data_IF_951903964500
#
_entry.id   IF_951903964500
#
_cell.length_a   1.000
_cell.length_b   1.000
_cell.length_c   1.000
_cell.angle_alpha   90.00
_cell.angle_beta   90.00
_cell.angle_gamma   90.00
#
_symmetry.space_group_name_H-M   'P 1'
#
loop_
_entity.id
_entity.type
_entity.pdbx_description
1 polymer ?
#
# COMPACT_ATOMS: atom_id res chain seq x y z
N UNK A 1 16.65 -4.95 10.61
CA UNK A 1 17.16 -5.13 8.91
C UNK A 1 17.56 -6.25 8.98
N UNK A 2 18.68 -7.03 9.27
CA UNK A 2 18.93 -8.34 9.72
C UNK A 2 18.17 -9.33 10.00
N UNK A 3 17.62 -9.22 10.98
CA UNK A 3 16.78 -10.27 11.97
C UNK A 3 15.45 -10.53 10.68
N UNK A 4 14.67 -9.15 10.26
CA UNK A 4 13.27 -9.15 10.10
C UNK A 4 13.60 -9.80 8.13
N UNK A 5 15.23 -9.20 7.48
CA UNK A 5 15.38 -9.67 6.24
C UNK A 5 15.30 -11.88 6.72
N UNK A 6 16.12 -11.45 7.35
CA UNK A 6 16.45 -13.28 7.61
C UNK A 6 14.56 -14.14 7.87
N UNK A 7 13.77 -13.38 9.01
CA UNK A 7 12.49 -13.38 9.27
C UNK A 7 11.69 -14.08 7.84
N UNK A 8 11.57 -12.83 7.66
CA UNK A 8 10.54 -13.22 5.97
C UNK A 8 11.09 -13.68 4.98
N UNK A 9 12.96 -13.68 4.47
CA UNK A 9 12.83 -14.65 3.84
C UNK A 9 12.87 -16.27 4.33
N UNK A 10 12.98 -17.03 5.33
CA UNK A 10 12.57 -18.14 5.84
C UNK A 10 10.75 -17.91 5.96
N UNK A 11 10.35 -17.44 6.25
CA UNK A 11 9.34 -17.28 5.79
C UNK A 11 8.11 -17.87 4.50
N UNK A 12 8.80 -17.20 3.57
CA UNK A 12 8.53 -17.25 2.19
C UNK A 12 9.02 -18.54 1.63
N UNK A 13 10.30 -18.99 2.21
CA UNK A 13 10.71 -20.13 2.09
C UNK A 13 10.01 -21.40 2.09
N UNK A 14 9.53 -20.79 3.37
CA UNK A 14 8.57 -22.48 4.24
C UNK A 14 7.18 -22.05 3.49
N UNK A 15 6.81 -21.31 3.38
CA UNK A 15 5.38 -21.35 2.66
C UNK A 15 5.58 -21.48 1.37
N UNK A 16 4.14 -22.25 0.69
CA UNK A 16 4.13 -22.95 -0.42
C UNK A 16 3.54 -21.73 -1.70
N UNK A 17 4.16 -21.98 -2.53
CA UNK A 17 3.95 -20.54 -3.52
C UNK A 17 2.23 -21.18 -4.02
N UNK A 18 1.90 -20.28 -3.96
CA UNK A 18 0.16 -20.15 -4.51
C UNK A 18 0.27 -19.04 -5.53
N UNK A 19 0.57 -19.70 -6.95
CA UNK A 19 0.17 -18.55 -8.24
C UNK A 19 -0.89 -18.35 -8.58
N UNK A 20 -2.18 -18.33 -7.89
CA UNK A 20 -3.43 -18.37 -7.88
C UNK A 20 -3.85 -17.45 -6.76
N UNK A 21 -3.16 -17.01 -6.01
CA UNK A 21 -3.95 -16.21 -4.64
C UNK A 21 -4.09 -14.77 -5.59
N UNK A 22 -5.66 -14.34 -5.23
CA UNK A 22 -6.38 -13.53 -5.82
C UNK A 22 -5.35 -12.49 -5.44
N UNK A 23 -5.73 -11.10 -6.03
CA UNK A 23 -5.46 -9.68 -5.41
C UNK A 23 -6.15 -9.48 -4.09
N UNK A 24 -6.18 -8.10 -3.33
CA UNK A 24 -6.69 -7.47 -2.41
C UNK A 24 -8.04 -7.60 -3.19
N UNK A 25 -9.47 -7.97 -2.02
CA UNK A 25 -10.71 -7.43 -2.70
C UNK A 25 -10.87 -6.37 -2.89
N UNK A 26 -10.57 -5.04 -1.78
CA UNK A 26 -10.54 -3.46 -2.21
C UNK A 26 -10.29 -3.62 -3.42
N UNK A 27 -8.80 -3.71 -3.41
CA UNK A 27 -7.89 -3.34 -4.79
C UNK A 27 -8.93 -3.36 -6.26
N UNK A 28 -8.92 -5.15 -6.52
CA UNK A 28 -10.23 -5.65 -7.72
C UNK A 28 -11.08 -4.58 -7.59
N UNK A 29 -11.84 -4.23 -6.43
CA UNK A 29 -13.15 -3.23 -6.58
C UNK A 29 -13.13 -2.05 -7.29
N UNK A 30 -11.98 -1.06 -6.59
CA UNK A 30 -11.30 0.03 -6.87
C UNK A 30 -10.81 0.15 -8.43
N UNK A 31 -9.89 -0.95 -8.53
CA UNK A 31 -8.98 -0.60 -9.77
C UNK A 31 -9.33 0.62 -10.95
N UNK A 32 -10.47 0.79 -11.35
CA UNK A 32 -10.95 1.71 -12.34
C UNK A 32 -10.78 3.16 -11.95
N UNK A 33 -10.69 3.32 -10.78
CA UNK A 33 -10.68 4.88 -10.15
C UNK A 33 -9.12 5.16 -9.98
N UNK A 34 -8.28 4.32 -10.48
CA UNK A 34 -7.05 4.55 -10.49
C UNK A 34 -6.12 5.20 -11.81
N UNK A 35 -5.64 6.24 -11.80
CA UNK A 35 -5.04 6.79 -12.34
C UNK A 35 -4.05 5.86 -13.24
N UNK A 36 -3.66 5.75 -14.54
CA UNK A 36 -3.01 5.33 -15.26
C UNK A 36 -1.28 5.81 -15.48
N UNK A 37 -0.40 5.10 -15.12
CA UNK A 37 0.93 5.64 -15.54
C UNK A 37 1.85 4.56 -14.19
N UNK A 38 2.59 5.05 -13.10
CA UNK A 38 3.29 4.35 -12.79
C UNK A 38 2.87 4.29 -10.91
N UNK A 39 2.69 3.21 -10.54
CA UNK A 39 2.81 2.24 -8.90
C UNK A 39 3.88 1.90 -8.55
N UNK A 40 3.47 2.46 -6.80
CA UNK A 40 4.22 1.17 -6.20
C UNK A 40 3.89 0.16 -5.30
N UNK A 41 3.72 -0.56 -5.00
CA UNK A 41 3.59 -1.27 -3.99
C UNK A 41 4.61 -1.64 -2.94
N UNK A 42 4.22 -1.18 -1.67
CA UNK A 42 4.84 -1.00 -0.48
C UNK A 42 4.62 -2.80 0.23
N UNK A 43 5.63 -3.32 0.25
CA UNK A 43 6.10 -4.36 1.26
C UNK A 43 5.10 -5.70 0.16
N UNK A 44 5.38 -5.66 -1.27
CA UNK A 44 4.92 -6.24 -2.19
C UNK A 44 4.90 -8.02 -1.76
N UNK A 45 5.74 -8.43 -1.16
CA UNK A 45 5.97 -9.52 -0.77
C UNK A 45 5.65 -10.31 -2.25
N UNK A 46 5.29 -11.65 -2.98
CA UNK A 46 4.85 -12.53 -3.39
C UNK A 46 4.01 -11.53 -4.59
N UNK A 47 4.18 -10.61 -4.78
CA UNK A 47 3.65 -9.54 -5.86
C UNK A 47 2.04 -9.86 -6.52
N UNK A 48 1.06 -10.12 -5.68
CA UNK A 48 -0.18 -10.53 -6.06
C UNK A 48 -0.95 -9.34 -6.57
N UNK A 49 -0.85 -7.90 -5.70
CA UNK A 49 -1.50 -6.47 -5.76
C UNK A 49 -0.47 -6.24 -7.31
N UNK A 50 0.92 -6.11 -7.40
CA UNK A 50 1.76 -5.44 -8.21
C UNK A 50 1.27 -6.08 -9.70
N UNK A 51 1.10 -7.72 -9.47
CA UNK A 51 0.57 -8.14 -10.84
C UNK A 51 -0.62 -8.13 -11.64
N UNK A 52 -1.66 -7.60 -10.38
CA UNK A 52 -2.94 -7.30 -10.85
C UNK A 52 -3.21 -5.92 -11.57
N UNK A 53 -2.00 -4.66 -10.97
CA UNK A 53 -1.59 -3.64 -11.44
C UNK A 53 -1.43 -3.96 -12.90
N UNK A 54 -0.37 -4.08 -12.72
CA UNK A 54 0.24 -4.71 -14.30
C UNK A 54 -0.64 -4.87 -15.34
N UNK A 55 -1.10 -6.06 -15.19
CA UNK A 55 -2.40 -6.25 -15.52
C UNK A 55 -3.75 -5.78 -16.19
N UNK A 56 -3.56 -4.34 -15.32
CA UNK A 56 -4.52 -3.40 -15.49
C UNK A 56 -3.85 -1.78 -16.46
N UNK A 57 -2.34 -2.14 -16.89
CA UNK A 57 -1.33 -1.62 -17.65
C UNK A 57 -0.78 -0.28 -16.85
N UNK A 58 -0.41 -0.27 -15.54
CA UNK A 58 -0.06 0.06 -14.48
C UNK A 58 1.57 0.05 -14.73
N UNK A 59 2.54 1.05 -14.86
CA UNK A 59 3.69 0.59 -14.65
C UNK A 59 4.28 0.38 -13.30
N UNK A 60 4.60 -1.16 -12.54
CA UNK A 60 4.95 -1.64 -11.18
C UNK A 60 6.08 -1.71 -10.47
N UNK A 61 6.42 -0.60 -9.79
CA UNK A 61 7.50 -0.78 -8.67
C UNK A 61 7.09 -1.95 -7.46
N UNK A 62 7.80 -2.93 -7.33
CA UNK A 62 7.17 -3.56 -6.15
C UNK A 62 8.56 -3.68 -5.16
N UNK A 63 8.26 -3.35 -4.28
CA UNK A 63 9.01 -3.19 -3.20
C UNK A 63 8.44 -4.16 -1.87
N UNK A 64 10.25 -4.89 -1.64
CA UNK A 64 10.17 -5.80 -0.34
C UNK A 64 11.53 -5.88 0.02
N UNK A 65 11.85 -6.05 1.40
CA UNK A 65 13.09 -6.53 1.86
C UNK A 65 13.38 -8.14 1.69
N UNK A 66 12.82 -8.81 1.58
CA UNK A 66 12.67 -10.70 0.97
C UNK A 66 13.16 -10.52 -0.52
N UNK A 67 13.61 -10.84 -0.75
CA UNK A 67 14.10 -11.40 -2.29
C UNK A 67 13.70 -12.75 -2.60
N UNK A 68 13.33 -13.74 -1.68
CA UNK A 68 12.62 -14.81 -2.30
C UNK A 68 10.88 -14.37 -2.42
N UNK A 69 10.33 -13.77 -1.58
CA UNK A 69 9.14 -13.22 -1.76
C UNK A 69 9.39 -12.23 -3.62
N UNK A 70 9.87 -11.52 -3.91
CA UNK A 70 10.29 -10.67 -5.00
C UNK A 70 10.83 -11.95 -6.43
N UNK A 71 11.48 -12.98 -6.09
CA UNK A 71 11.25 -14.14 -7.32
C UNK A 71 10.15 -14.25 -7.61
N UNK A 72 9.55 -14.61 -6.36
CA UNK A 72 8.15 -15.26 -6.78
C UNK A 72 7.38 -14.38 -7.57
N UNK A 73 7.12 -13.31 -7.22
CA UNK A 73 6.33 -12.44 -8.03
C UNK A 73 6.96 -12.41 -9.06
N UNK A 74 8.46 -12.20 -9.46
CA UNK A 74 8.65 -12.20 -11.06
C UNK A 74 8.40 -13.36 -11.43
N UNK A 75 8.43 -14.79 -10.75
CA UNK A 75 7.50 -16.20 -11.62
C UNK A 75 5.93 -15.64 -11.60
N UNK A 76 5.59 -14.99 -10.96
CA UNK A 76 3.75 -14.56 -10.97
C UNK A 76 3.69 -13.62 -12.31
N UNK A 77 4.27 -12.29 -12.12
CA UNK A 77 4.04 -11.48 -13.37
C UNK A 77 4.43 -12.44 -14.89
N UNK A 78 5.78 -13.34 -14.59
CA UNK A 78 5.75 -13.98 -16.31
C UNK A 78 4.37 -15.00 -16.73
N UNK A 79 4.38 -15.80 -15.48
CA UNK A 79 2.90 -16.28 -15.64
C UNK A 79 1.90 -15.86 -16.47
N UNK A 80 1.53 -14.50 -15.69
CA UNK A 80 0.39 -13.30 -16.17
C UNK A 80 0.75 -12.63 -17.50
N UNK A 81 1.51 -13.47 -18.31
CA UNK A 81 2.39 -12.38 -19.12
C UNK A 81 2.59 -10.68 -19.01
N UNK A 82 2.61 -10.58 -17.96
CA UNK A 82 3.14 -8.95 -17.61
C UNK A 82 4.58 -8.43 -16.99
N UNK A 83 4.42 -7.38 -17.04
CA UNK A 83 6.24 -6.96 -16.55
C UNK A 83 5.97 -6.42 -15.20
N UNK A 84 6.85 -6.51 -14.15
CA UNK A 84 6.89 -5.46 -13.18
C UNK A 84 8.22 -5.30 -12.40
N UNK A 85 9.00 -3.89 -11.46
CA UNK A 85 9.98 -4.23 -11.58
C UNK A 85 10.32 -4.46 -10.22
N UNK A 86 10.84 -5.41 -9.64
CA UNK A 86 11.13 -5.64 -8.18
C UNK A 86 12.50 -4.84 -7.86
N UNK A 87 12.22 -4.27 -6.43
CA UNK A 87 13.26 -3.61 -6.04
C UNK A 87 13.39 -4.46 -4.76
N UNK A 88 14.67 -5.03 -4.35
CA UNK A 88 14.90 -5.72 -2.90
C UNK A 88 15.56 -4.43 -2.16
N UNK A 89 14.60 -4.05 -0.64
CA UNK A 89 14.75 -2.56 -0.05
C UNK A 89 14.39 -3.18 1.00
N UNK A 90 15.24 -2.32 2.34
CA UNK A 90 14.68 -2.39 3.87
C UNK A 90 13.83 -1.11 3.15
N UNK A 91 12.37 -0.81 3.79
CA UNK A 91 11.58 0.55 3.58
C UNK A 91 11.90 1.40 5.01
N UNK A 92 12.53 1.24 5.65
CA UNK A 92 13.46 1.96 6.97
C UNK A 92 14.17 3.02 6.24
N UNK A 93 14.65 2.52 5.06
CA UNK A 93 15.65 3.23 4.38
C UNK A 93 15.53 3.73 2.85
N UNK A 94 14.34 3.11 2.58
CA UNK A 94 14.52 3.00 0.98
C UNK A 94 13.55 4.39 0.56
N UNK A 95 14.26 5.36 -0.12
CA UNK A 95 13.80 6.75 -0.62
C UNK A 95 12.67 6.65 -1.35
N UNK A 96 11.76 6.82 -1.05
CA UNK A 96 10.47 6.58 -2.53
C UNK A 96 10.81 8.18 -2.78
N UNK A 97 11.04 8.07 -4.05
CA UNK A 97 11.21 9.42 -5.23
C UNK A 97 9.72 10.33 -4.96
N UNK A 98 9.91 12.03 -4.76
CA UNK A 98 9.38 12.69 -4.66
C UNK A 98 8.47 13.03 -5.78
N UNK A 99 7.47 13.03 -5.81
CA UNK A 99 6.19 13.50 -7.47
C UNK A 99 6.73 12.91 -8.17
N UNK A 100 6.84 11.21 -8.20
CA UNK A 100 6.61 10.42 -9.03
C UNK A 100 5.56 9.40 -9.37
N UNK A 101 5.26 8.88 -8.56
CA UNK A 101 3.74 7.94 -8.29
C UNK A 101 2.53 8.32 -8.36
N UNK A 102 1.64 7.75 -9.71
CA UNK A 102 0.47 8.20 -9.89
C UNK A 102 -0.58 7.32 -9.17
N UNK A 103 0.05 5.84 -8.36
CA UNK A 103 -0.49 5.23 -7.48
C UNK A 103 0.40 4.89 -6.30
N UNK A 104 -0.18 4.81 -5.02
CA UNK A 104 0.82 3.78 -4.38
C UNK A 104 -0.17 3.17 -3.25
N UNK A 105 0.23 2.05 -3.10
CA UNK A 105 -0.27 1.23 -2.09
C UNK A 105 0.49 0.46 -1.26
N UNK A 106 -0.32 0.07 -0.15
CA UNK A 106 0.18 -0.57 0.90
C UNK A 106 -0.92 -1.29 1.32
N UNK A 107 -0.57 -2.68 1.85
CA UNK A 107 -1.35 -3.58 2.22
C UNK A 107 -0.63 -4.95 3.22
N UNK A 108 -1.45 -4.65 4.05
CA UNK A 108 -1.25 -5.44 5.82
C UNK A 108 0.57 -5.05 6.12
N UNK A 109 1.02 -4.19 5.89
CA UNK A 109 2.19 -3.30 6.21
C UNK A 109 1.84 -2.33 7.11
N UNK A 110 2.49 -2.33 8.29
CA UNK A 110 2.57 -0.15 9.09
C UNK A 110 3.24 0.27 9.52
N UNK A 111 3.74 0.93 8.29
CA UNK A 111 5.35 1.66 9.31
C UNK A 111 4.70 3.15 9.11
N UNK A 112 5.01 4.14 10.28
CA UNK A 112 4.26 5.15 10.41
C UNK A 112 5.37 6.00 10.09
N UNK A 113 6.51 6.07 9.41
CA UNK A 113 7.50 6.80 9.10
C UNK A 113 7.97 6.58 7.75
N UNK A 114 7.10 5.93 7.33
CA UNK A 114 7.09 6.16 5.53
C UNK A 114 5.93 6.67 5.00
N UNK A 115 5.10 7.72 5.96
CA UNK A 115 3.51 8.18 5.59
C UNK A 115 4.11 9.39 4.74
N UNK A 116 5.30 10.03 5.60
CA UNK A 116 5.98 11.58 5.01
C UNK A 116 6.18 10.96 3.43
N UNK A 117 7.48 9.85 3.38
CA UNK A 117 7.76 9.94 1.68
C UNK A 117 6.59 9.20 0.94
N UNK A 118 5.32 8.25 1.37
CA UNK A 118 4.26 8.13 0.48
C UNK A 118 3.41 9.02 -0.23
N UNK A 119 3.46 10.31 0.76
CA UNK A 119 2.67 11.19 0.59
C UNK A 119 3.59 12.65 -0.45
N UNK A 120 5.22 12.62 -0.23
CA UNK A 120 5.83 13.23 -0.99
C UNK A 120 5.92 12.87 -2.60
N UNK A 121 5.91 11.14 -2.52
CA UNK A 121 6.12 10.07 -3.56
C UNK A 121 4.90 10.23 -4.90
N UNK A 122 3.86 10.77 -4.31
CA UNK A 122 2.93 10.81 -4.92
C UNK A 122 3.11 12.25 -5.85
N UNK A 123 2.62 12.41 -6.90
CA UNK A 123 1.83 13.19 -8.04
C UNK A 123 1.15 13.97 -7.28
N UNK A 124 1.12 15.17 -7.41
CA UNK A 124 -0.49 15.74 -7.71
C UNK A 124 -1.66 14.90 -8.02
N UNK A 125 -2.56 15.14 -7.54
CA UNK A 125 -3.41 14.19 -8.03
C UNK A 125 -3.68 12.56 -7.85
N UNK A 126 -2.05 12.08 -7.49
CA UNK A 126 -2.11 10.89 -7.21
C UNK A 126 -2.62 10.32 -6.00
N UNK A 127 -3.05 8.90 -6.13
CA UNK A 127 -3.96 8.20 -5.50
C UNK A 127 -3.22 7.46 -4.18
N UNK A 128 -3.26 7.08 -2.88
CA UNK A 128 -2.79 6.47 -1.80
C UNK A 128 -4.19 4.89 -1.95
N UNK A 129 -3.58 4.13 -1.98
CA UNK A 129 -4.75 2.84 -1.03
C UNK A 129 -3.91 1.99 -0.32
N UNK A 130 -4.31 2.17 0.91
CA UNK A 130 -4.07 1.93 2.46
C UNK A 130 -4.58 1.00 3.51
N UNK A 131 -4.53 -0.62 3.08
CA UNK A 131 -5.38 -1.36 4.47
C UNK A 131 -4.32 -1.97 5.10
N UNK A 132 -4.90 -1.89 6.22
CA UNK A 132 -3.95 -2.87 7.55
C UNK A 132 -4.95 -3.10 8.53
N UNK A 133 -4.21 -3.83 9.37
CA UNK A 133 -4.69 -4.41 10.62
C UNK A 133 -5.53 -3.14 11.76
N UNK A 134 -6.19 -3.27 12.40
CA UNK A 134 -6.79 -2.40 13.58
C UNK A 134 -6.26 -3.40 14.89
N UNK A 135 -6.19 -2.25 15.64
CA UNK A 135 -5.92 -3.01 17.69
C UNK A 135 -6.62 -4.17 18.01
N UNK A 136 -8.12 -4.39 17.58
CA UNK A 136 -8.93 -5.47 17.43
C UNK A 136 -9.09 -6.80 16.58
N UNK A 137 -7.71 -6.88 15.88
CA UNK A 137 -7.12 -7.81 15.49
C UNK A 137 -7.14 -9.05 16.12
N UNK A 138 -6.24 -8.63 17.39
CA UNK A 138 -5.71 -9.64 18.41
C UNK A 138 -6.25 -10.46 18.65
N UNK A 139 -7.75 -10.25 19.18
CA UNK A 139 -8.86 -11.32 19.56
C UNK A 139 -9.66 -12.17 18.73
N UNK A 140 -8.97 -11.78 17.28
CA UNK A 140 -9.62 -13.14 15.70
C UNK A 140 -8.39 -13.64 15.15
N UNK A 141 -7.32 -14.14 16.20
CA UNK A 141 -6.59 -15.25 15.36
C UNK A 141 -5.29 -14.98 15.58
N UNK A 142 -4.68 -16.47 14.88
CA UNK A 142 -3.05 -16.40 15.41
C UNK A 142 -2.24 -15.89 14.38
N UNK A 143 -2.70 -16.09 13.04
CA UNK A 143 -1.56 -15.89 12.08
C UNK A 143 -1.67 -14.18 11.29
N UNK A 144 -1.77 -13.52 12.34
CA UNK A 144 -2.05 -11.53 12.10
C UNK A 144 -1.09 -11.04 12.97
N UNK A 145 -0.65 -9.66 12.97
CA UNK A 145 0.05 -9.27 13.78
C UNK A 145 -0.13 -8.86 15.68
N UNK A 146 0.24 -9.51 15.50
CA UNK A 146 0.10 -8.97 17.43
C UNK A 146 0.79 -7.83 18.10
N UNK A 147 1.85 -7.49 17.43
CA UNK A 147 2.68 -6.80 18.50
C UNK A 147 1.79 -5.59 17.78
N UNK A 148 1.91 -4.69 18.57
CA UNK A 148 0.47 -2.87 18.64
C UNK A 148 1.13 -1.90 17.45
N UNK A 149 2.60 -2.40 17.22
CA UNK A 149 3.11 -1.26 16.49
C UNK A 149 3.10 -1.29 15.35
N UNK A 150 2.30 -2.67 14.79
CA UNK A 150 2.26 -2.79 13.34
C UNK A 150 0.52 -2.88 13.48
N UNK A 151 -0.60 -2.27 14.44
CA UNK A 151 -1.97 -2.34 14.68
C UNK A 151 -2.04 -0.72 14.32
N UNK A 152 -3.09 -0.61 13.64
CA UNK A 152 -3.62 1.08 13.62
C UNK A 152 -4.61 1.05 14.95
N UNK A 153 -4.62 2.48 15.25
CA UNK A 153 -5.98 2.58 16.03
C UNK A 153 -6.77 3.35 15.53
N UNK A 154 -8.02 3.22 16.47
CA UNK A 154 -9.62 4.24 15.59
C UNK A 154 -8.79 5.24 14.81
N UNK A 155 -9.65 5.27 13.92
CA UNK A 155 -10.05 6.89 13.06
C UNK A 155 -8.03 6.80 12.41
N UNK A 156 -6.77 6.25 12.52
CA UNK A 156 -5.96 6.72 12.00
C UNK A 156 -5.37 6.71 10.94
N UNK A 157 -6.01 5.96 10.16
CA UNK A 157 -5.41 6.23 8.92
C UNK A 157 -6.04 7.75 8.32
N UNK A 158 -7.39 7.74 9.18
CA UNK A 158 -8.15 9.55 8.34
C UNK A 158 -6.70 10.67 9.21
N UNK A 159 -6.21 10.31 10.03
CA UNK A 159 -5.45 11.59 11.35
C UNK A 159 -4.54 11.39 9.88
N UNK A 160 -3.53 10.54 9.53
CA UNK A 160 -2.41 10.33 8.79
C UNK A 160 -2.79 11.01 7.47
N UNK A 161 -4.08 11.07 6.64
CA UNK A 161 -4.11 11.49 5.45
C UNK A 161 -5.29 12.44 5.68
N UNK A 162 -5.05 13.25 6.63
CA UNK A 162 -6.09 14.45 7.04
C UNK A 162 -5.59 15.64 5.70
N UNK A 163 -4.66 15.53 5.04
CA UNK A 163 -4.50 16.89 3.95
C UNK A 163 -4.29 16.31 2.59
N UNK A 164 -5.12 15.00 2.31
CA UNK A 164 -5.96 14.80 1.57
C UNK A 164 -7.15 14.52 1.18
N UNK A 165 -8.14 14.81 -0.47
CA UNK A 165 -8.81 14.25 -0.25
C UNK A 165 -9.42 13.08 -0.37
N UNK A 166 -10.20 12.39 0.75
CA UNK A 166 -10.90 11.07 1.00
C UNK A 166 -11.97 10.48 0.01
N UNK A 167 -11.42 9.34 -0.54
CA UNK A 167 -12.47 8.87 -1.71
C UNK A 167 -13.47 8.12 -1.39
N UNK A 168 -12.66 7.19 0.07
CA UNK A 168 -13.26 6.12 0.46
C UNK A 168 -12.61 5.61 1.67
N UNK A 169 -13.15 5.27 3.04
CA UNK A 169 -12.66 4.65 3.77
C UNK A 169 -13.92 3.84 4.61
N UNK A 170 -12.70 2.69 5.47
CA UNK A 170 -13.50 2.05 6.14
C UNK A 170 -12.95 1.94 7.23
N UNK A 171 -13.51 1.35 8.44
CA UNK A 171 -12.71 0.33 9.36
C UNK A 171 -13.88 -0.60 10.20
N UNK A 172 -13.45 -1.74 10.80
CA UNK A 172 -13.96 -2.77 11.48
C UNK A 172 -13.78 -3.84 11.24
N UNK A 173 -14.51 -4.68 11.26
CA UNK A 173 -14.65 -6.20 11.46
C UNK A 173 -15.40 -6.62 10.36
N UNK A 174 -14.60 -6.98 9.41
CA UNK A 174 -15.22 -7.61 8.35
C UNK A 174 -14.83 -9.12 8.17
N UNK A 175 -16.05 -9.87 6.95
CA UNK A 175 -14.91 -11.31 6.99
C UNK A 175 -14.69 -11.71 4.94
N UNK A 176 -13.54 -12.02 5.05
CA UNK A 176 -12.85 -11.68 3.61
C UNK A 176 -12.22 -12.99 3.54
N UNK A 177 -12.92 -14.05 3.03
CA UNK A 177 -12.01 -15.38 2.41
C UNK A 177 -11.90 -16.24 3.83
N UNK A 178 -13.11 -16.14 4.19
CA UNK A 178 -13.50 -17.12 5.15
C UNK A 178 -13.50 -16.30 7.07
N UNK A 179 -12.68 -15.72 6.71
CA UNK A 179 -11.75 -15.09 8.04
C UNK A 179 -12.42 -14.16 8.32
N UNK A 180 -12.29 -13.73 9.87
CA UNK A 180 -12.87 -12.46 10.29
C UNK A 180 -11.85 -11.88 10.45
N UNK A 181 -11.39 -10.17 9.87
CA UNK A 181 -10.27 -9.52 9.61
C UNK A 181 -11.03 -7.91 10.41
N UNK A 182 -10.32 -7.54 11.69
CA UNK A 182 -10.38 -6.03 12.08
C UNK A 182 -8.95 -4.86 10.98
N UNK A 183 -9.63 -4.60 10.35
CA UNK A 183 -8.89 -3.70 9.24
C UNK A 183 -9.74 -2.28 9.12
N UNK A 184 -8.77 -1.34 8.80
CA UNK A 184 -8.93 -0.04 7.89
C UNK A 184 -8.57 -0.12 6.42
N UNK A 185 -9.41 0.13 6.30
CA UNK A 185 -9.08 0.58 4.30
C UNK A 185 -9.40 2.36 3.80
N UNK A 186 -8.61 3.09 3.34
CA UNK A 186 -8.63 4.04 2.98
C UNK A 186 -7.99 3.97 1.29
N UNK A 187 -8.48 5.13 0.38
CA UNK A 187 -8.28 5.37 -0.61
C UNK A 187 -8.49 7.29 -0.80
N UNK A 188 -7.50 7.56 -0.48
CA UNK A 188 -7.00 8.86 -0.54
C UNK A 188 -6.55 9.81 -1.76
N UNK A 189 -6.82 11.18 -2.72
CA UNK A 189 -6.09 11.38 -3.01
C UNK A 189 -5.36 13.14 -3.00
N UNK A 190 -4.20 12.96 -3.43
CA UNK A 190 -3.11 13.97 -2.95
C UNK A 190 -3.95 15.14 -3.82
N UNK A 191 -4.41 16.22 -3.03
CA UNK A 191 -4.59 17.52 -3.58
C UNK A 191 -3.37 18.65 -3.43
N UNK A 192 -3.62 19.14 -4.57
CA UNK A 192 -2.49 20.76 -4.23
C UNK A 192 -2.93 21.26 -3.47
N UNK A 193 -2.29 21.34 -2.65
CA UNK A 193 -2.26 23.06 -1.84
C UNK A 193 -3.32 23.57 -2.42
N UNK A 194 -4.30 24.42 -1.79
CA UNK A 194 -4.94 25.07 -2.61
C UNK A 194 -4.13 26.46 -3.08
N UNK A 195 -4.01 26.96 -3.85
CA UNK A 195 -3.62 28.07 -4.44
C UNK A 195 -3.91 29.21 -2.98
N UNK A 196 -2.64 29.71 -2.26
CA UNK A 196 -2.80 30.82 -1.11
C UNK A 196 -3.95 31.65 -2.10
N UNK A 197 -4.53 32.58 -1.58
CA UNK A 197 -5.40 33.37 -2.53
C UNK A 197 -4.30 34.61 -2.59
N UNK A 198 -4.32 34.91 -3.88
CA UNK A 198 -2.88 35.62 -4.55
C UNK A 198 -3.11 36.94 -4.00
N UNK A 199 -2.02 37.80 -2.93
CA UNK A 199 -2.65 38.76 -2.44
C UNK A 199 -3.52 39.88 -2.76
N UNK A 200 -3.89 39.76 -4.39
CA UNK A 200 -4.59 40.60 -5.40
C UNK A 200 -6.08 40.17 -4.69
N UNK A 201 -6.19 39.36 -4.63
CA UNK A 201 -7.86 38.35 -4.21
C UNK A 201 -8.21 38.38 -2.96
N UNK A 202 -6.95 38.65 -1.65
CA UNK A 202 -7.09 38.72 -0.19
C UNK A 202 -7.32 40.23 -0.23
N UNK A 203 -7.14 41.45 -0.98
CA UNK A 203 -7.16 42.72 -1.12
C UNK A 203 -8.85 43.30 -1.58
N UNK A 204 -9.13 42.18 -2.23
CA UNK A 204 -10.98 42.33 -2.93
C UNK A 204 -11.66 41.77 -1.98
N UNK A 205 -11.42 41.10 -1.12
CA UNK A 205 -12.47 40.46 -0.54
C UNK A 205 -12.42 41.03 0.85
N UNK A 206 -11.50 42.19 1.70
CA UNK A 206 -11.21 43.02 2.73
C UNK A 206 -12.38 44.03 2.27
#
# INVERSE_FOLDING_TARGET
MREDLKRWDEKYRESEFHPDQEPSTILKKYVRLFPKGRALDIAAGEGRNAVFLAEHGLAVDAVDISRVALNRARKLARARGVRIRTIVADLDRYPIPGDFYDLIIDFNFLDRRLISGIKKGLKSGGIIMFETYLAGQRSFGLDRPSNPKYLLEPNELLRLFRDFRILFFREGVFKEGGSRRAIASLIAQKIDPRPELSEELKRKVL
#
